data_IF_002288412555
#
_entry.id   IF_002288412555
#
_cell.length_a   1.000
_cell.length_b   1.000
_cell.length_c   1.000
_cell.angle_alpha   90.00
_cell.angle_beta   90.00
_cell.angle_gamma   90.00
#
_symmetry.space_group_name_H-M   'P 1'
#
loop_
_entity.id
_entity.type
_entity.pdbx_description
1 polymer ?
#
# COMPACT_ATOMS: atom_id res chain seq x y z
N UNK A 1 52.87 -13.54 -59.85
CA UNK A 1 52.55 -13.93 -58.60
C UNK A 1 53.08 -13.20 -57.76
N UNK A 2 52.24 -13.12 -56.58
CA UNK A 2 52.99 -13.02 -55.32
C UNK A 2 51.70 -12.26 -54.50
N UNK A 3 51.58 -14.03 -53.12
CA UNK A 3 51.12 -13.98 -51.96
C UNK A 3 51.30 -12.27 -51.05
N UNK A 4 50.14 -12.48 -50.21
CA UNK A 4 50.06 -11.73 -49.23
C UNK A 4 51.20 -12.05 -48.00
N UNK A 5 51.55 -10.90 -46.78
CA UNK A 5 51.30 -10.94 -46.07
C UNK A 5 50.43 -9.30 -45.30
N UNK A 6 49.70 -9.83 -44.33
CA UNK A 6 49.11 -9.20 -42.96
C UNK A 6 49.36 -7.73 -42.40
N UNK A 7 48.79 -6.87 -42.42
CA UNK A 7 48.95 -5.39 -41.19
C UNK A 7 47.92 -6.03 -40.42
N UNK A 8 48.72 -6.01 -39.09
CA UNK A 8 48.25 -5.61 -37.66
C UNK A 8 47.32 -4.61 -37.68
N UNK A 9 46.22 -4.66 -36.86
CA UNK A 9 45.53 -3.91 -36.97
C UNK A 9 45.63 -4.26 -35.03
N UNK A 10 45.99 -3.16 -34.16
CA UNK A 10 45.41 -2.81 -32.71
C UNK A 10 45.40 -1.39 -32.84
N UNK A 11 43.74 -1.35 -32.23
CA UNK A 11 43.48 -0.09 -31.60
C UNK A 11 42.69 -0.26 -30.68
N UNK A 12 43.33 -0.58 -29.43
CA UNK A 12 42.44 0.07 -28.21
C UNK A 12 41.71 1.37 -28.23
N UNK A 13 40.86 1.27 -28.36
CA UNK A 13 39.56 2.49 -28.44
C UNK A 13 38.22 2.40 -27.72
N UNK A 14 38.59 2.16 -26.43
CA UNK A 14 37.22 2.83 -25.77
C UNK A 14 35.90 2.76 -26.14
N UNK A 15 35.17 1.49 -25.80
CA UNK A 15 33.44 1.96 -25.98
C UNK A 15 32.94 2.61 -25.21
N UNK A 16 32.45 4.26 -25.53
CA UNK A 16 32.15 4.63 -24.45
C UNK A 16 30.78 4.17 -23.91
N UNK A 17 30.97 4.73 -22.11
CA UNK A 17 30.08 4.30 -21.67
C UNK A 17 28.84 5.20 -22.23
N UNK A 18 27.43 4.43 -21.96
CA UNK A 18 26.48 5.32 -22.62
C UNK A 18 25.80 5.93 -21.24
N UNK A 19 26.20 7.48 -20.67
CA UNK A 19 25.87 8.06 -19.88
C UNK A 19 24.41 8.34 -19.99
N UNK A 20 23.62 7.62 -20.44
CA UNK A 20 22.08 7.70 -21.10
C UNK A 20 21.58 8.27 -19.91
N UNK A 21 21.45 10.23 -20.18
CA UNK A 21 20.42 10.65 -20.07
C UNK A 21 19.03 9.68 -19.82
N UNK A 22 18.09 9.68 -18.51
CA UNK A 22 17.20 9.05 -18.67
C UNK A 22 15.62 9.74 -19.09
N UNK A 23 15.77 9.80 -20.27
CA UNK A 23 14.65 10.66 -20.93
C UNK A 23 13.19 10.24 -20.28
N UNK A 24 12.55 11.39 -20.35
CA UNK A 24 11.95 11.18 -19.67
C UNK A 24 10.47 10.06 -20.41
N UNK A 25 10.17 8.69 -19.69
CA UNK A 25 9.56 7.40 -20.17
C UNK A 25 10.14 6.21 -20.13
N UNK A 26 12.12 6.55 -20.01
CA UNK A 26 13.29 5.90 -19.68
C UNK A 26 12.41 4.59 -18.55
N UNK A 27 12.65 3.77 -19.02
CA UNK A 27 12.40 2.45 -17.90
C UNK A 27 13.34 2.10 -17.37
N UNK A 28 13.06 1.14 -16.00
CA UNK A 28 14.65 0.67 -15.37
C UNK A 28 15.15 -0.17 -15.81
N UNK A 29 16.52 0.09 -16.42
CA UNK A 29 17.63 -0.78 -16.88
C UNK A 29 17.72 -2.06 -15.65
N UNK A 30 18.01 -3.12 -16.13
CA UNK A 30 18.34 -4.25 -15.70
C UNK A 30 19.12 -3.97 -14.51
N UNK A 31 20.11 -3.07 -14.64
CA UNK A 31 21.44 -2.83 -13.70
C UNK A 31 20.97 -2.12 -12.90
N UNK A 32 19.83 -0.42 -12.79
CA UNK A 32 19.06 -0.07 -11.96
C UNK A 32 18.27 -0.84 -11.45
N UNK A 33 17.34 -2.02 -12.26
CA UNK A 33 16.47 -2.90 -11.25
C UNK A 33 17.30 -3.61 -9.84
N UNK A 34 18.67 -3.88 -10.56
CA UNK A 34 19.62 -4.96 -9.53
C UNK A 34 20.17 -3.99 -8.27
N UNK A 35 20.48 -3.13 -8.33
CA UNK A 35 20.32 -1.89 -7.87
C UNK A 35 19.56 -1.50 -6.34
N UNK A 36 18.27 -1.18 -7.57
CA UNK A 36 17.01 -1.02 -6.50
C UNK A 36 16.84 -2.16 -5.80
N UNK A 37 16.99 -3.53 -5.88
CA UNK A 37 16.67 -4.68 -4.90
C UNK A 37 18.00 -4.96 -3.79
N UNK A 38 18.85 -4.25 -3.98
CA UNK A 38 20.18 -4.28 -3.09
C UNK A 38 19.71 -3.49 -2.00
N UNK A 39 19.48 -1.95 -2.48
CA UNK A 39 19.42 -0.89 -1.26
C UNK A 39 17.78 -1.43 -0.80
N UNK A 40 16.49 -1.81 -1.15
CA UNK A 40 15.80 -1.99 -0.74
C UNK A 40 15.96 -3.37 0.77
N UNK A 41 17.00 -4.42 0.12
CA UNK A 41 17.23 -5.16 1.13
C UNK A 41 17.72 -4.93 2.09
N UNK A 42 18.58 -3.70 1.97
CA UNK A 42 19.53 -2.77 3.09
C UNK A 42 19.11 -2.12 4.10
N UNK A 43 18.25 -1.39 3.36
CA UNK A 43 17.76 -0.09 3.64
C UNK A 43 16.21 0.13 4.06
N UNK A 44 15.41 -0.63 3.65
CA UNK A 44 13.78 -0.76 3.85
C UNK A 44 13.59 0.04 4.93
N UNK A 45 14.05 -0.32 6.56
CA UNK A 45 13.58 0.21 7.24
C UNK A 45 14.18 1.34 7.82
N UNK A 46 14.73 2.13 6.91
CA UNK A 46 14.71 3.63 6.79
C UNK A 46 14.11 4.65 6.11
N UNK A 47 13.31 3.88 5.64
CA UNK A 47 12.38 4.15 4.32
C UNK A 47 12.63 4.83 3.06
N UNK A 48 11.50 4.60 2.59
CA UNK A 48 12.22 4.76 0.39
C UNK A 48 12.49 6.29 0.45
N UNK A 49 12.28 7.12 0.88
CA UNK A 49 13.24 8.59 0.93
C UNK A 49 14.64 8.46 0.65
N UNK A 50 14.88 7.59 1.79
CA UNK A 50 16.58 7.46 2.16
C UNK A 50 17.50 6.51 1.20
N UNK A 51 16.20 5.64 0.42
CA UNK A 51 16.89 4.42 -0.56
C UNK A 51 16.63 5.26 -1.49
N UNK A 52 15.64 6.69 -1.90
CA UNK A 52 16.02 7.49 -3.40
C UNK A 52 17.25 8.06 -3.13
N UNK A 53 17.73 8.37 -2.42
CA UNK A 53 18.84 9.85 -1.86
C UNK A 53 19.87 8.72 -2.29
N UNK A 54 19.75 7.46 -2.03
CA UNK A 54 21.03 6.36 -1.77
C UNK A 54 20.83 6.05 -3.88
N UNK A 55 19.68 5.98 -4.40
CA UNK A 55 19.66 5.08 -5.43
C UNK A 55 20.12 6.43 -6.69
N UNK A 56 19.63 7.59 -5.89
CA UNK A 56 19.77 8.49 -7.17
C UNK A 56 21.46 9.17 -7.02
N UNK A 57 22.44 8.50 -5.67
CA UNK A 57 23.43 8.73 -6.02
C UNK A 57 24.11 7.80 -6.94
N UNK A 58 23.91 6.80 -6.51
CA UNK A 58 24.12 5.68 -7.63
C UNK A 58 24.00 5.67 -9.18
N UNK A 59 22.64 6.07 -9.38
CA UNK A 59 22.49 6.37 -10.69
C UNK A 59 22.38 8.25 -10.88
N UNK A 60 23.11 8.67 -11.19
CA UNK A 60 23.06 10.71 -11.40
C UNK A 60 22.07 10.78 -12.39
N UNK A 61 21.77 9.97 -13.37
CA UNK A 61 21.37 10.57 -14.71
C UNK A 61 19.49 10.04 -14.43
N UNK A 62 19.23 9.44 -13.54
CA UNK A 62 17.84 8.80 -13.44
C UNK A 62 17.19 9.18 -12.16
N UNK A 63 16.52 10.61 -12.13
CA UNK A 63 16.41 11.26 -10.88
C UNK A 63 14.31 10.36 -11.04
N UNK A 64 14.81 9.26 -9.93
CA UNK A 64 13.78 8.31 -9.34
C UNK A 64 13.27 9.07 -8.02
N UNK A 65 11.65 9.18 -8.07
CA UNK A 65 11.59 9.19 -6.74
C UNK A 65 10.67 8.07 -5.71
N UNK A 66 10.92 8.22 -4.66
CA UNK A 66 10.52 7.27 -3.17
C UNK A 66 9.34 6.69 -3.97
N UNK A 67 8.37 7.42 -4.06
CA UNK A 67 6.90 6.60 -4.93
C UNK A 67 7.32 6.03 -6.22
N UNK A 68 8.01 5.80 -7.66
CA UNK A 68 8.29 5.45 -8.68
C UNK A 68 9.43 3.89 -7.70
N UNK A 69 10.40 4.01 -7.05
CA UNK A 69 11.15 2.79 -6.33
C UNK A 69 9.88 1.77 -6.35
N UNK A 70 9.49 2.32 -5.53
CA UNK A 70 8.10 1.51 -4.00
C UNK A 70 7.30 0.88 -5.22
N UNK A 71 7.00 1.57 -6.46
CA UNK A 71 5.60 0.92 -7.50
C UNK A 71 6.53 -0.33 -8.47
N UNK A 72 7.96 0.10 -8.67
CA UNK A 72 9.00 -0.96 -9.29
C UNK A 72 9.38 -1.98 -8.81
N UNK A 73 9.28 -1.81 -7.63
CA UNK A 73 9.19 -2.89 -6.40
C UNK A 73 8.34 -3.81 -6.21
N UNK A 74 7.20 -3.03 -6.12
CA UNK A 74 5.59 -3.34 -6.13
C UNK A 74 5.63 -4.57 -7.16
N UNK A 75 6.22 -3.95 -8.53
CA UNK A 75 5.89 -4.76 -9.78
C UNK A 75 6.78 -6.03 -9.21
N UNK A 76 7.63 -6.13 -8.91
CA UNK A 76 8.57 -6.99 -9.45
C UNK A 76 8.28 -8.44 -8.45
N UNK A 77 8.52 -8.22 -6.92
CA UNK A 77 7.66 -8.96 -6.50
C UNK A 77 6.25 -9.65 -6.89
N UNK A 78 5.51 -9.02 -7.24
CA UNK A 78 4.05 -9.37 -8.14
C UNK A 78 4.01 -10.24 -9.10
N UNK A 79 5.59 -10.03 -9.80
CA UNK A 79 5.57 -10.92 -11.00
C UNK A 79 5.25 -12.14 -10.97
N UNK A 80 4.41 -12.97 -12.14
CA UNK A 80 4.49 -14.68 -12.05
C UNK A 80 5.51 -14.68 -13.04
N UNK A 81 6.40 -15.87 -12.66
CA UNK A 81 8.12 -16.13 -13.52
C UNK A 81 7.22 -17.44 -14.18
N UNK A 82 6.62 -17.24 -14.99
CA UNK A 82 6.34 -18.40 -16.01
C UNK A 82 7.71 -18.36 -16.89
N UNK A 83 7.54 -19.96 -17.80
CA UNK A 83 8.77 -19.88 -18.50
C UNK A 83 9.36 -19.28 -20.25
N UNK A 84 7.98 -18.38 -20.13
CA UNK A 84 8.35 -17.10 -20.83
C UNK A 84 9.00 -16.05 -20.60
N UNK A 85 9.07 -15.55 -19.44
CA UNK A 85 10.38 -14.90 -18.58
C UNK A 85 11.29 -15.05 -19.28
N UNK A 86 11.89 -13.84 -19.20
CA UNK A 86 13.38 -13.64 -19.73
C UNK A 86 13.59 -13.84 -18.36
N UNK A 87 14.82 -14.26 -18.77
CA UNK A 87 15.71 -15.06 -17.20
C UNK A 87 16.42 -13.64 -16.46
N UNK A 88 16.35 -13.04 -17.50
CA UNK A 88 16.83 -11.67 -16.06
C UNK A 88 15.84 -10.58 -15.49
N UNK A 89 14.80 -11.03 -16.32
CA UNK A 89 13.31 -10.38 -15.48
C UNK A 89 12.99 -11.30 -13.93
N UNK A 90 13.14 -12.78 -14.31
CA UNK A 90 12.98 -13.75 -14.00
C UNK A 90 13.80 -13.68 -12.10
N UNK A 91 15.07 -13.35 -12.32
CA UNK A 91 15.82 -13.63 -11.64
C UNK A 91 16.00 -12.15 -11.06
N UNK A 92 15.69 -10.62 -11.31
CA UNK A 92 15.04 -9.85 -11.05
C UNK A 92 14.11 -10.21 -9.95
N UNK A 93 12.64 -10.37 -10.52
CA UNK A 93 11.80 -10.53 -9.92
C UNK A 93 11.29 -12.03 -8.52
N UNK A 94 12.40 -13.01 -8.22
CA UNK A 94 13.26 -13.86 -7.76
C UNK A 94 13.48 -13.21 -6.68
N UNK A 95 14.69 -12.31 -6.92
CA UNK A 95 15.21 -11.63 -5.56
C UNK A 95 14.31 -10.40 -4.96
N UNK A 96 13.74 -9.44 -5.92
CA UNK A 96 12.78 -9.34 -4.94
C UNK A 96 11.76 -9.85 -4.17
N UNK A 97 11.24 -10.82 -4.37
CA UNK A 97 10.30 -12.23 -3.54
C UNK A 97 11.24 -12.41 -2.60
N UNK A 98 12.30 -12.59 -2.38
CA UNK A 98 13.19 -12.84 -1.16
C UNK A 98 13.07 -11.37 -0.34
N UNK A 99 13.48 -10.32 -1.03
CA UNK A 99 13.69 -9.58 -0.35
C UNK A 99 12.01 -9.01 0.85
N UNK A 100 11.09 -9.03 -0.27
CA UNK A 100 9.80 -8.93 -0.18
C UNK A 100 9.65 -10.00 1.87
N UNK A 101 9.99 -11.02 1.56
CA UNK A 101 9.93 -12.52 3.08
C UNK A 101 10.70 -11.68 3.94
N UNK A 102 11.74 -11.42 3.46
CA UNK A 102 12.76 -11.01 4.82
C UNK A 102 12.29 -10.13 5.24
N UNK A 103 11.94 -8.76 4.31
CA UNK A 103 10.69 -7.75 5.25
C UNK A 103 9.34 -7.69 5.93
N UNK A 104 9.21 -8.95 5.57
CA UNK A 104 8.05 -9.70 6.14
C UNK A 104 8.36 -10.38 7.69
N UNK A 105 9.46 -11.07 7.50
CA UNK A 105 9.82 -12.14 8.67
C UNK A 105 10.70 -10.58 9.62
N UNK A 106 11.38 -9.95 9.08
CA UNK A 106 11.86 -9.03 10.06
C UNK A 106 10.41 -8.11 10.93
N UNK A 107 9.64 -7.60 10.05
CA UNK A 107 8.29 -7.41 10.60
C UNK A 107 7.18 -7.96 11.73
N UNK A 108 7.93 -9.15 11.58
CA UNK A 108 6.89 -9.80 12.42
C UNK A 108 7.74 -10.89 13.80
N UNK A 109 9.27 -10.04 13.38
CA UNK A 109 10.10 -10.45 14.47
C UNK A 109 11.27 -10.09 14.70
N UNK A 110 10.96 -9.36 15.56
CA UNK A 110 12.45 -9.14 16.81
C UNK A 110 12.31 -10.27 18.11
N UNK A 111 12.66 -11.24 17.23
CA UNK A 111 12.66 -12.36 17.52
C UNK A 111 13.91 -13.40 16.80
N UNK A 112 14.39 -13.87 16.88
CA UNK A 112 15.70 -14.57 16.16
C UNK A 112 15.68 -15.93 17.42
N UNK A 113 14.59 -16.19 18.29
CA UNK A 113 15.28 -16.89 19.65
C UNK A 113 13.95 -18.26 19.37
N UNK A 114 13.37 -18.55 18.51
CA UNK A 114 11.76 -19.40 18.45
C UNK A 114 11.78 -20.05 17.50
N UNK A 115 12.75 -20.46 16.62
CA UNK A 115 12.56 -21.67 15.47
C UNK A 115 13.66 -22.31 15.25
N UNK A 116 13.90 -22.74 16.25
CA UNK A 116 14.77 -24.35 16.10
C UNK A 116 13.89 -25.30 16.22
N UNK A 117 13.93 -26.51 15.41
CA UNK A 117 13.64 -27.49 15.23
C UNK A 117 11.99 -27.78 14.74
N UNK A 118 12.49 -28.14 13.49
CA UNK A 118 11.45 -29.06 12.52
C UNK A 118 11.09 -28.73 11.35
N UNK A 119 12.47 -29.33 10.67
CA UNK A 119 12.58 -29.84 9.07
C UNK A 119 13.47 -30.95 9.47
N UNK A 120 13.15 -32.38 9.65
CA UNK A 120 13.95 -33.43 9.56
C UNK A 120 12.75 -34.86 9.31
N UNK A 121 12.83 -35.15 7.91
CA UNK A 121 12.17 -36.30 7.71
C UNK A 121 10.67 -36.47 6.50
N UNK A 122 11.53 -37.14 5.51
CA UNK A 122 10.84 -38.03 4.69
C UNK A 122 9.81 -37.23 3.19
N UNK A 123 10.45 -38.11 1.96
CA UNK A 123 9.80 -38.76 1.03
C UNK A 123 9.20 -38.10 0.00
N UNK A 124 10.09 -37.63 -1.17
CA UNK A 124 9.14 -37.99 -2.53
C UNK A 124 8.41 -39.22 -2.49
N UNK A 125 7.24 -38.76 -3.61
CA UNK A 125 6.70 -39.93 -4.45
C UNK A 125 5.78 -38.93 -5.40
N UNK A 126 5.52 -39.38 -6.55
CA UNK A 126 5.48 -39.37 -7.88
C UNK A 126 3.98 -38.70 -8.29
N UNK A 127 3.62 -38.42 -9.49
CA UNK A 127 2.28 -38.64 -9.91
C UNK A 127 1.21 -38.15 -9.58
N UNK A 128 0.47 -37.25 -10.74
CA UNK A 128 -0.46 -36.79 -11.55
C UNK A 128 -1.67 -36.01 -10.56
N UNK A 129 -2.48 -35.25 -11.52
CA UNK A 129 -3.93 -34.49 -11.03
C UNK A 129 -4.41 -34.24 -10.22
N UNK A 130 -5.02 -33.19 -10.35
CA UNK A 130 -6.18 -32.75 -9.12
C UNK A 130 -6.02 -31.05 -9.04
N UNK A 131 -6.40 -30.42 -9.71
CA UNK A 131 -7.99 -29.29 -9.27
C UNK A 131 -8.03 -29.03 -8.21
N UNK A 132 -8.52 -27.73 -8.57
CA UNK A 132 -9.01 -26.58 -7.56
C UNK A 132 -8.18 -26.34 -6.20
N UNK A 133 -7.56 -25.15 -6.80
CA UNK A 133 -7.63 -24.16 -5.36
C UNK A 133 -7.65 -22.90 -6.15
N UNK A 134 -8.58 -22.08 -6.66
CA UNK A 134 -8.68 -20.85 -7.09
C UNK A 134 -8.48 -19.92 -6.22
N UNK A 135 -6.89 -19.25 -6.09
CA UNK A 135 -6.29 -18.42 -4.74
C UNK A 135 -7.16 -16.64 -5.39
N UNK A 136 -8.47 -16.77 -5.54
CA UNK A 136 -9.07 -15.48 -5.31
C UNK A 136 -8.33 -14.66 -3.82
N UNK A 137 -7.52 -14.09 -4.13
CA UNK A 137 -7.11 -12.65 -2.76
C UNK A 137 -6.31 -11.68 -3.18
N UNK A 138 -6.80 -10.29 -3.15
CA UNK A 138 -5.88 -9.53 -3.24
C UNK A 138 -5.67 -8.30 -3.96
N UNK A 139 -7.11 -7.21 -4.56
CA UNK A 139 -7.25 -6.20 -4.60
C UNK A 139 -7.44 -5.17 -3.35
N UNK A 140 -6.40 -4.93 -2.37
CA UNK A 140 -6.95 -4.06 -1.55
C UNK A 140 -6.05 -2.77 -2.14
N UNK A 141 -6.81 -1.55 -2.71
CA UNK A 141 -6.64 -0.34 -3.20
C UNK A 141 -6.86 0.59 -1.73
N UNK A 142 -5.29 0.84 -1.35
CA UNK A 142 -4.73 1.37 -0.24
C UNK A 142 -4.90 2.89 -0.59
N UNK A 143 -6.42 3.71 -0.25
CA UNK A 143 -6.98 4.74 -0.23
C UNK A 143 -5.67 5.82 0.45
N UNK A 144 -5.13 7.21 -0.51
CA UNK A 144 -4.47 7.65 0.65
C UNK A 144 -5.00 9.31 1.28
N UNK A 145 -4.56 8.83 2.48
CA UNK A 145 -5.61 9.81 3.27
C UNK A 145 -4.16 9.95 4.82
N UNK A 146 -2.90 10.79 4.01
CA UNK A 146 -2.82 11.98 5.87
C UNK A 146 -2.76 11.40 6.66
N UNK A 147 -1.02 11.00 7.19
CA UNK A 147 -0.83 11.43 8.08
C UNK A 147 0.58 12.50 8.35
N UNK A 148 0.15 13.11 9.55
CA UNK A 148 1.05 14.48 9.46
C UNK A 148 2.30 14.02 10.34
N UNK A 149 3.34 14.47 9.63
CA UNK A 149 5.05 14.62 10.02
C UNK A 149 4.88 14.47 11.81
N UNK A 150 5.42 13.38 12.60
CA UNK A 150 6.43 13.64 13.95
C UNK A 150 7.54 12.96 13.48
N UNK A 151 8.22 14.01 13.30
CA UNK A 151 9.92 13.49 13.51
C UNK A 151 10.42 14.10 14.91
N UNK A 152 10.86 13.53 15.52
CA UNK A 152 12.26 13.78 16.92
C UNK A 152 13.41 14.43 16.42
N UNK A 153 13.72 15.75 16.22
CA UNK A 153 14.74 15.78 17.08
C UNK A 153 15.18 17.11 17.50
N UNK A 154 15.09 17.17 18.88
CA UNK A 154 16.85 17.58 19.47
C UNK A 154 17.01 18.80 19.88
N UNK A 155 17.39 19.20 21.26
CA UNK A 155 17.73 20.22 21.43
C UNK A 155 18.67 21.45 20.66
N UNK A 156 18.11 22.27 21.17
CA UNK A 156 19.56 23.21 20.54
C UNK A 156 19.19 24.58 21.91
N UNK A 157 19.82 24.97 22.76
CA UNK A 157 19.86 26.15 23.34
C UNK A 157 19.38 27.51 22.54
N UNK A 158 18.67 28.43 22.72
CA UNK A 158 18.28 30.05 22.74
C UNK A 158 17.67 30.50 24.03
N UNK A 159 17.86 31.91 24.70
CA UNK A 159 17.56 32.47 25.53
C UNK A 159 15.86 33.08 25.24
N UNK A 160 14.67 33.00 25.46
CA UNK A 160 13.63 33.40 25.49
C UNK A 160 13.15 34.19 26.54
N UNK A 161 13.62 35.43 27.11
CA UNK A 161 12.58 35.85 27.80
C UNK A 161 10.75 35.74 27.43
N UNK A 162 10.44 34.83 27.94
CA UNK A 162 8.72 35.21 27.85
C UNK A 162 8.45 35.53 29.06
N UNK A 163 7.54 36.40 29.59
CA UNK A 163 7.16 37.14 30.76
C UNK A 163 5.82 36.64 31.47
N UNK A 164 6.17 36.05 32.97
CA UNK A 164 5.44 35.52 33.66
C UNK A 164 4.03 36.09 34.02
N UNK A 165 3.83 37.42 32.82
CA UNK A 165 2.38 38.20 33.45
C UNK A 165 1.40 37.25 32.39
N UNK A 166 1.58 36.56 30.78
CA UNK A 166 0.81 35.83 30.32
C UNK A 166 0.56 34.58 30.83
N UNK A 167 0.88 33.92 31.73
CA UNK A 167 0.59 32.74 32.26
C UNK A 167 -0.37 32.59 33.67
N UNK A 168 -0.61 33.71 33.73
CA UNK A 168 -1.53 34.41 34.91
C UNK A 168 -3.10 34.82 34.55
N UNK A 169 -3.09 35.11 32.89
CA UNK A 169 -3.91 35.57 32.10
C UNK A 169 -4.94 34.57 31.42
N UNK A 170 -4.24 33.18 31.61
CA UNK A 170 -5.00 32.07 30.80
C UNK A 170 -6.28 31.28 32.12
N UNK A 171 -5.64 31.36 32.96
CA UNK A 171 -6.03 30.70 34.71
C UNK A 171 -7.36 31.65 35.26
N UNK A 172 -7.57 32.82 34.40
CA UNK A 172 -8.75 33.88 35.29
C UNK A 172 -9.99 33.59 34.47
N UNK A 173 -10.33 32.79 33.16
CA UNK A 173 -11.38 32.49 32.28
C UNK A 173 -12.14 31.10 33.31
N UNK A 174 -12.53 31.78 33.90
CA UNK A 174 -13.33 30.91 34.85
C UNK A 174 -14.92 30.20 34.74
N UNK A 175 -14.61 29.45 33.64
CA UNK A 175 -16.12 28.71 33.35
C UNK A 175 -16.71 28.20 34.40
N UNK A 176 -18.01 28.44 34.45
CA UNK A 176 -18.70 28.13 36.04
C UNK A 176 -18.73 27.09 36.09
N UNK A 177 -17.92 26.72 36.78
CA UNK A 177 -17.56 24.83 37.41
C UNK A 177 -18.78 24.07 37.89
N UNK A 178 -19.94 24.93 38.20
CA UNK A 178 -21.02 24.23 38.85
C UNK A 178 -22.31 23.65 38.18
N UNK A 179 -22.42 23.66 37.10
CA UNK A 179 -23.22 23.05 35.77
C UNK A 179 -22.84 21.90 35.37
N UNK A 180 -21.88 22.26 34.69
CA UNK A 180 -20.84 21.30 33.72
C UNK A 180 -20.23 19.96 34.18
N UNK A 181 -19.97 20.14 35.91
CA UNK A 181 -20.37 18.51 36.04
C UNK A 181 -20.64 17.90 36.57
N UNK A 182 -22.37 18.24 36.69
CA UNK A 182 -23.54 17.56 36.37
C UNK A 182 -23.82 16.65 35.41
N UNK A 183 -23.35 17.49 34.01
CA UNK A 183 -23.60 17.00 32.61
C UNK A 183 -22.59 15.75 32.63
N UNK A 184 -21.11 16.12 33.11
CA UNK A 184 -20.04 15.20 32.76
C UNK A 184 -20.20 13.84 33.33
N UNK A 185 -20.89 13.84 34.70
CA UNK A 185 -21.15 12.53 35.20
C UNK A 185 -22.11 11.60 34.48
N UNK A 186 -23.34 12.25 34.31
CA UNK A 186 -24.70 11.69 33.20
C UNK A 186 -23.78 11.65 32.20
N UNK A 187 -23.14 11.99 31.35
CA UNK A 187 -22.49 11.67 30.07
C UNK A 187 -21.48 10.24 30.45
N UNK A 188 -21.02 10.09 31.08
CA UNK A 188 -19.95 8.90 31.64
C UNK A 188 -21.11 7.93 32.50
N UNK A 189 -22.15 8.16 32.81
CA UNK A 189 -23.66 6.94 33.49
C UNK A 189 -23.80 6.59 31.99
N UNK A 190 -24.46 7.07 30.95
CA UNK A 190 -24.46 6.48 30.01
C UNK A 190 -23.91 6.14 29.01
N UNK A 191 -22.52 6.38 28.72
CA UNK A 191 -21.66 6.13 27.88
C UNK A 191 -21.00 4.79 28.56
N UNK A 192 -21.20 3.82 29.85
CA UNK A 192 -20.78 3.10 30.75
C UNK A 192 -21.92 2.61 30.98
N UNK A 193 -23.00 1.61 30.96
CA UNK A 193 -24.14 1.08 31.52
C UNK A 193 -23.86 0.51 32.42
N UNK A 194 -22.93 -0.56 32.57
CA UNK A 194 -22.41 -1.86 33.55
C UNK A 194 -21.48 -0.92 34.59
N UNK A 195 -21.08 -0.08 34.60
CA UNK A 195 -20.24 0.85 35.87
C UNK A 195 -21.66 1.95 35.86
N UNK A 196 -22.53 2.05 35.36
CA UNK A 196 -23.83 3.51 35.50
C UNK A 196 -24.02 3.11 37.17
N UNK A 197 -24.25 2.38 37.47
CA UNK A 197 -24.90 1.79 38.63
C UNK A 197 -23.66 2.53 40.44
N UNK A 198 -22.73 1.90 39.91
CA UNK A 198 -21.64 2.24 40.71
C UNK A 198 -20.89 3.75 40.68
N UNK A 199 -21.12 4.18 39.73
CA UNK A 199 -20.74 5.69 38.94
C UNK A 199 -22.03 6.56 39.49
N UNK A 200 -22.92 6.18 39.36
CA UNK A 200 -24.30 6.84 40.50
C UNK A 200 -24.10 7.06 41.76
N UNK A 201 -23.74 5.54 42.18
CA UNK A 201 -23.49 5.80 44.05
C UNK A 201 -22.27 6.71 44.40
N UNK A 202 -20.87 6.67 43.79
CA UNK A 202 -20.23 7.47 43.63
C UNK A 202 -20.59 8.97 43.48
N UNK A 203 -21.13 9.68 42.92
CA UNK A 203 -21.89 10.55 42.67
C UNK A 203 -22.42 11.39 43.52
N UNK A 204 -23.39 10.33 44.17
CA UNK A 204 -24.18 10.32 44.98
C UNK A 204 -23.65 10.81 46.80
N UNK A 205 -22.97 9.76 46.62
CA UNK A 205 -21.64 9.99 48.21
C UNK A 205 -20.27 11.35 48.05
N UNK A 206 -20.27 11.76 46.74
CA UNK A 206 -19.35 12.88 46.59
C UNK A 206 -20.39 13.98 46.66
N UNK A 207 -21.89 14.21 46.17
CA UNK A 207 -22.57 15.12 46.86
C UNK A 207 -22.93 15.27 48.19
N UNK A 208 -22.87 14.39 48.55
CA UNK A 208 -22.68 13.96 50.43
C UNK A 208 -21.53 14.49 51.08
N UNK A 209 -20.61 14.58 50.06
CA UNK A 209 -19.30 15.08 51.25
C UNK A 209 -18.51 14.01 51.69
N UNK A 210 -19.54 12.85 51.26
CA UNK A 210 -18.28 11.33 51.65
C UNK A 210 -17.38 10.78 50.69
N UNK A 211 -16.26 10.50 51.14
CA UNK A 211 -14.96 9.90 50.24
C UNK A 211 -15.27 8.67 50.29
N UNK A 212 -15.64 8.20 48.90
CA UNK A 212 -15.82 6.86 48.62
C UNK A 212 -14.44 5.89 49.33
N UNK A 213 -15.10 4.65 48.96
CA UNK A 213 -13.98 3.70 49.65
C UNK A 213 -13.08 3.77 48.97
N UNK A 214 -11.61 3.45 49.10
CA UNK A 214 -10.64 2.85 47.72
C UNK A 214 -11.02 1.84 47.32
N UNK A 215 -12.22 0.70 47.88
CA UNK A 215 -12.10 -0.47 47.44
C UNK A 215 -13.25 -0.02 46.44
N UNK A 216 -13.78 0.87 46.42
CA UNK A 216 -15.11 0.68 45.70
C UNK A 216 -14.61 1.54 44.51
N UNK A 217 -14.02 2.71 44.45
CA UNK A 217 -13.52 3.12 43.49
C UNK A 217 -12.68 2.35 41.83
N UNK A 218 -11.73 1.28 42.97
CA UNK A 218 -10.78 0.40 42.33
C UNK A 218 -11.91 -0.57 41.72
N UNK A 219 -12.65 -1.01 42.29
CA UNK A 219 -13.76 -1.52 41.69
C UNK A 219 -14.55 -1.30 40.56
N UNK A 220 -15.05 0.25 40.59
CA UNK A 220 -15.89 0.95 38.91
C UNK A 220 -14.87 1.13 38.04
N UNK A 221 -13.67 1.32 38.74
CA UNK A 221 -12.65 1.45 37.42
C UNK A 221 -12.68 0.50 36.91
N UNK A 222 -12.51 -0.63 37.55
CA UNK A 222 -12.12 -2.16 36.72
C UNK A 222 -13.01 -2.02 36.08
N UNK A 223 -14.10 -2.35 36.30
CA UNK A 223 -15.74 -2.45 35.39
C UNK A 223 -15.46 -1.42 34.17
N UNK A 224 -15.60 -0.27 34.43
CA UNK A 224 -15.27 0.83 33.26
C UNK A 224 -13.99 0.59 32.28
N UNK A 225 -13.15 0.15 32.46
CA UNK A 225 -11.89 -0.66 32.06
C UNK A 225 -11.77 -2.00 31.22
N UNK A 226 -12.66 -2.69 31.81
CA UNK A 226 -13.45 -4.35 31.22
C UNK A 226 -14.05 -3.39 29.85
N UNK A 227 -15.07 -2.67 30.48
CA UNK A 227 -16.49 -2.39 29.38
C UNK A 227 -15.43 -1.69 28.35
N UNK A 228 -14.96 -0.56 28.81
CA UNK A 228 -13.70 0.26 27.55
C UNK A 228 -13.39 -0.88 26.68
N UNK A 229 -12.74 -2.05 26.92
CA UNK A 229 -12.10 -3.08 26.29
C UNK A 229 -12.91 -3.94 25.46
N UNK A 230 -14.02 -4.04 25.92
CA UNK A 230 -15.27 -4.80 24.82
C UNK A 230 -15.60 -4.19 24.05
N UNK A 231 -16.00 -2.61 24.51
CA UNK A 231 -16.58 -2.20 23.72
C UNK A 231 -15.39 -1.61 22.48
N UNK A 232 -14.15 -1.53 22.80
CA UNK A 232 -12.89 -1.80 21.86
C UNK A 232 -13.13 -2.79 20.62
N UNK A 233 -13.10 -4.30 21.27
CA UNK A 233 -13.59 -5.41 20.65
C UNK A 233 -14.51 -5.44 19.65
N UNK A 234 -15.68 -4.94 20.17
CA UNK A 234 -17.23 -4.94 19.73
C UNK A 234 -16.82 -3.86 18.42
N UNK A 235 -15.79 -2.79 18.42
CA UNK A 235 -15.96 -1.79 17.43
C UNK A 235 -14.43 -2.47 16.38
N UNK A 236 -14.13 -3.02 16.77
CA UNK A 236 -12.45 -4.09 16.29
C UNK A 236 -13.12 -4.86 15.10
N UNK A 237 -14.69 -5.71 15.57
CA UNK A 237 -15.58 -6.46 15.44
C UNK A 237 -16.32 -6.10 13.87
N UNK A 238 -17.20 -4.89 14.01
CA UNK A 238 -17.80 -4.24 13.38
C UNK A 238 -17.03 -3.60 12.21
N UNK A 239 -15.97 -2.80 12.30
CA UNK A 239 -14.87 -2.95 11.25
C UNK A 239 -14.64 -3.50 10.56
N UNK A 240 -14.46 -4.82 10.84
CA UNK A 240 -14.29 -6.16 9.94
C UNK A 240 -15.06 -6.75 9.29
N UNK A 241 -16.52 -6.58 10.07
CA UNK A 241 -18.01 -6.78 9.20
C UNK A 241 -18.04 -5.74 7.93
N UNK A 242 -17.60 -4.68 7.82
CA UNK A 242 -18.38 -3.33 7.16
C UNK A 242 -17.31 -3.54 6.20
N UNK A 243 -15.42 -4.07 5.96
CA UNK A 243 -14.68 -3.84 5.43
C UNK A 243 -14.99 -5.55 4.61
N UNK A 244 -16.09 -6.76 5.19
CA UNK A 244 -16.51 -7.78 4.11
C UNK A 244 -17.64 -7.33 3.37
N UNK A 245 -18.59 -6.64 3.54
CA UNK A 245 -19.60 -5.88 3.32
C UNK A 245 -19.53 -5.57 1.86
N UNK A 246 -18.12 -4.38 2.11
CA UNK A 246 -17.58 -3.19 1.60
C UNK A 246 -16.86 -3.90 0.24
N UNK A 247 -16.37 -5.18 0.32
CA UNK A 247 -15.83 -6.04 -0.14
C UNK A 247 -16.31 -6.55 -1.33
N UNK A 248 -17.66 -7.16 -0.69
CA UNK A 248 -18.46 -7.76 -1.49
C UNK A 248 -19.19 -6.87 -2.90
N UNK A 249 -19.88 -5.57 -1.90
CA UNK A 249 -19.99 -4.52 -2.94
C UNK A 249 -19.59 -4.10 -3.91
N UNK A 250 -18.06 -4.31 -3.73
CA UNK A 250 -16.85 -3.93 -5.50
C UNK A 250 -16.54 -5.25 -5.58
N UNK A 251 -17.04 -6.16 -5.14
CA UNK A 251 -16.88 -7.60 -6.32
C UNK A 251 -18.59 -7.10 -6.85
N UNK A 252 -19.27 -7.24 -6.56
CA UNK A 252 -20.89 -7.01 -6.91
C UNK A 252 -20.42 -5.77 -8.58
N UNK A 253 -19.94 -4.34 -7.94
CA UNK A 253 -20.00 -3.56 -8.84
C UNK A 253 -18.55 -3.76 -9.86
N UNK A 254 -17.68 -4.60 -9.55
CA UNK A 254 -16.88 -4.97 -10.88
C UNK A 254 -17.80 -5.96 -11.75
N UNK A 255 -18.43 -6.91 -11.40
CA UNK A 255 -19.18 -7.47 -12.39
C UNK A 255 -20.20 -7.34 -13.15
N UNK A 256 -20.76 -5.89 -12.43
CA UNK A 256 -21.70 -5.35 -13.43
C UNK A 256 -20.92 -4.34 -14.55
N UNK A 257 -19.86 -3.66 -13.83
CA UNK A 257 -18.67 -3.21 -14.51
C UNK A 257 -18.60 -3.96 -16.21
N UNK A 258 -18.13 -5.30 -15.76
CA UNK A 258 -17.27 -6.29 -16.98
C UNK A 258 -18.82 -7.23 -17.87
N UNK A 259 -19.96 -6.61 -17.13
CA UNK A 259 -21.02 -7.28 -17.95
C UNK A 259 -21.39 -6.19 -19.04
N UNK A 260 -21.28 -4.42 -18.18
CA UNK A 260 -21.77 -3.34 -19.26
C UNK A 260 -20.33 -2.83 -20.60
N UNK A 261 -19.48 -3.48 -19.65
CA UNK A 261 -18.14 -3.18 -21.03
C UNK A 261 -18.36 -4.44 -22.07
N UNK A 262 -18.84 -5.87 -21.83
CA UNK A 262 -18.85 -6.88 -22.85
C UNK A 262 -20.21 -6.52 -23.50
N UNK A 263 -20.98 -5.72 -22.88
CA UNK A 263 -22.21 -4.73 -23.83
C UNK A 263 -21.82 -4.27 -24.81
N UNK A 264 -21.41 -2.98 -24.41
CA UNK A 264 -20.52 -2.16 -24.91
C UNK A 264 -20.17 -3.00 -26.14
N UNK A 265 -18.91 -3.94 -25.78
CA UNK A 265 -17.71 -4.31 -27.20
C UNK A 265 -19.21 -5.17 -28.37
N UNK A 266 -19.93 -5.87 -27.32
CA UNK A 266 -21.18 -6.18 -28.59
C UNK A 266 -22.11 -5.31 -29.21
N UNK A 267 -22.28 -4.08 -28.65
CA UNK A 267 -22.47 -3.08 -29.41
C UNK A 267 -21.67 -2.50 -30.48
N UNK A 268 -20.36 -2.25 -29.85
CA UNK A 268 -19.46 -1.60 -30.88
C UNK A 268 -18.98 -2.26 -32.45
N UNK A 269 -19.49 -4.19 -32.01
CA UNK A 269 -18.83 -4.99 -32.94
C UNK A 269 -20.55 -4.75 -34.30
N UNK A 270 -21.28 -4.83 -33.46
CA UNK A 270 -23.07 -4.39 -34.30
C UNK A 270 -22.86 -3.00 -35.15
N UNK A 271 -22.71 -2.08 -34.43
CA UNK A 271 -22.71 -0.82 -35.58
C UNK A 271 -20.82 -0.74 -36.36
N UNK A 272 -19.78 -1.56 -36.04
CA UNK A 272 -18.62 -1.53 -36.92
C UNK A 272 -19.18 -2.60 -37.90
N UNK A 273 -19.83 -3.69 -37.92
CA UNK A 273 -20.55 -4.50 -38.98
C UNK A 273 -21.22 -3.37 -39.74
N UNK A 274 -22.27 -2.97 -39.14
CA UNK A 274 -23.61 -1.95 -39.97
C UNK A 274 -22.63 -0.76 -40.82
N UNK A 275 -21.56 -0.53 -40.30
CA UNK A 275 -20.75 0.21 -41.16
C UNK A 275 -19.86 0.04 -42.26
N UNK A 276 -19.55 -1.29 -42.18
CA UNK A 276 -19.16 -2.01 -42.86
C UNK A 276 -20.04 -2.78 -43.89
N UNK A 277 -21.23 -3.05 -43.97
CA UNK A 277 -22.08 -3.13 -44.70
C UNK A 277 -22.98 -1.64 -45.00
N UNK A 278 -22.50 -0.86 -45.02
CA UNK A 278 -22.60 0.49 -45.70
C UNK A 278 -21.61 1.04 -46.49
N UNK A 279 -20.15 0.69 -45.83
CA UNK A 279 -19.10 1.03 -47.04
C UNK A 279 -18.88 -0.19 -48.21
N UNK A 280 -19.01 -1.35 -47.97
CA UNK A 280 -19.19 -2.41 -48.65
C UNK A 280 -20.58 -1.87 -50.33
N UNK A 281 -21.36 -1.01 -49.80
CA UNK A 281 -22.29 -1.46 -50.99
C UNK A 281 -22.36 0.25 -51.39
N UNK A 282 -21.32 1.17 -50.55
CA UNK A 282 -21.03 2.42 -51.44
C UNK A 282 -19.88 1.94 -52.05
N UNK A 283 -19.15 1.13 -51.73
CA UNK A 283 -17.65 0.66 -53.12
C UNK A 283 -18.59 -0.01 -54.35
N UNK A 284 -19.43 -0.78 -53.81
CA UNK A 284 -19.99 -1.86 -54.54
C UNK A 284 -20.79 -0.61 -55.46
N UNK A 285 -21.55 0.55 -55.44
CA UNK A 285 -22.11 1.39 -56.29
C UNK A 285 -21.27 2.24 -57.29
N UNK A 286 -19.86 2.69 -56.52
CA UNK A 286 -18.63 3.08 -57.46
C UNK A 286 -17.78 2.72 -58.01
N UNK A 287 -17.92 1.21 -57.66
CA UNK A 287 -17.26 0.49 -58.64
C UNK A 287 -18.30 0.07 -60.42
N UNK A 288 -19.40 -0.40 -60.23
CA UNK A 288 -20.24 -0.33 -61.08
C UNK A 288 -20.62 1.02 -61.91
N UNK A 289 -20.41 2.06 -60.95
CA UNK A 289 -20.69 3.76 -61.74
C UNK A 289 -19.25 3.85 -62.80
N UNK A 290 -17.98 3.23 -62.29
CA UNK A 290 -16.77 3.61 -63.22
C UNK A 290 -16.76 2.18 -64.52
N UNK A 291 -17.67 1.14 -64.15
CA UNK A 291 -17.65 0.43 -65.75
C UNK A 291 -18.47 0.73 -66.42
N UNK A 292 -19.72 1.72 -65.95
CA UNK A 292 -20.39 1.83 -67.13
C UNK A 292 -19.62 3.57 -68.26
N UNK A 293 -18.65 4.01 -67.08
CA UNK A 293 -17.45 4.89 -67.95
C UNK A 293 -16.68 4.90 -69.00
N UNK A 294 -16.38 3.44 -68.53
CA UNK A 294 -15.34 3.55 -69.56
C UNK A 294 -15.49 2.57 -70.52
N UNK A 295 -16.61 2.12 -70.52
CA UNK A 295 -17.85 1.63 -72.29
C UNK A 295 -17.96 2.67 -73.57
N UNK A 296 -17.63 4.24 -73.56
CA UNK A 296 -17.51 4.91 -74.19
C UNK A 296 -16.68 5.44 -75.05
#
# INVERSE_FOLDING_TARGET
>A
MASSPTSIKSDDGQNPTPRGYSKRGDGFSVQETEGLLTEVRERWQEGWEAIAEMHNTQFPGHKRTAGSLKRKFAKLYRTKIDSTTKEKHARAAAMAKRVREEMRVQRRGLSPAARGLGDDLVADTDATVGVQEVHEDLTEVEIIASQAAAQPQSLAEAPVTASEHELRQTLAQGVPLTQGASDAWQAAINRWPIAGESLRRMRSRAASGETASTTDLAQTMLMVLLDSQRQRDLERDQEREERRLEKLRWQEEMREQQRQHEQERIEDRRRNEQFMQVMTTLVAQIAAGQQQRGLN
#
